data_IF_232045464200
#
_entry.id   IF_232045464200
#
_cell.length_a   1.000
_cell.length_b   1.000
_cell.length_c   1.000
_cell.angle_alpha   90.00
_cell.angle_beta   90.00
_cell.angle_gamma   90.00
#
_symmetry.space_group_name_H-M   'P 1'
#
loop_
_entity.id
_entity.type
_entity.pdbx_description
1 polymer ?
#
# COMPACT_ATOMS: atom_id res chain seq x y z
N UNK A 1 -76.31 55.35 -3.29
CA UNK A 1 -76.10 53.94 -1.90
C UNK A 1 -74.85 53.75 -2.40
N UNK A 2 -74.17 54.10 -1.28
CA UNK A 2 -72.57 53.30 -1.69
C UNK A 2 -72.08 53.14 0.14
N UNK A 3 -72.00 52.06 0.17
CA UNK A 3 -71.79 51.30 1.62
C UNK A 3 -70.27 51.78 1.69
N UNK A 4 -69.98 52.59 2.85
CA UNK A 4 -68.81 53.27 3.43
C UNK A 4 -68.09 51.83 3.59
N UNK A 5 -67.31 51.13 3.08
CA UNK A 5 -66.59 49.66 3.56
C UNK A 5 -65.45 50.62 4.80
N UNK A 6 -65.87 50.04 6.02
CA UNK A 6 -65.47 50.45 7.22
C UNK A 6 -63.69 49.93 7.18
N UNK A 7 -62.85 50.58 6.60
CA UNK A 7 -61.29 49.96 6.28
C UNK A 7 -60.74 50.74 7.99
N UNK A 8 -61.33 50.08 8.65
CA UNK A 8 -60.75 50.37 10.29
C UNK A 8 -59.80 49.40 10.33
N UNK A 9 -58.65 49.56 9.90
CA UNK A 9 -57.53 48.47 10.35
C UNK A 9 -57.32 48.30 11.84
N UNK A 10 -58.04 47.32 12.53
CA UNK A 10 -57.96 47.74 14.18
C UNK A 10 -56.42 47.24 14.57
N UNK A 11 -55.66 48.37 15.36
CA UNK A 11 -54.27 48.30 15.54
C UNK A 11 -53.79 47.46 16.46
N UNK A 12 -55.33 46.86 17.36
CA UNK A 12 -54.87 45.45 17.84
C UNK A 12 -54.59 44.35 17.47
N UNK A 13 -55.01 44.01 15.70
CA UNK A 13 -54.87 43.11 14.97
C UNK A 13 -53.56 43.03 14.50
N UNK A 14 -53.03 44.34 14.36
CA UNK A 14 -51.71 44.49 13.71
C UNK A 14 -50.79 44.09 15.30
N UNK A 15 -50.93 44.79 15.99
CA UNK A 15 -50.09 44.22 17.31
C UNK A 15 -49.81 42.68 17.44
N UNK A 16 -51.15 42.04 17.59
CA UNK A 16 -51.23 40.75 17.71
C UNK A 16 -50.65 39.74 16.37
N UNK A 17 -50.65 40.57 15.37
CA UNK A 17 -49.89 39.71 14.12
C UNK A 17 -48.35 39.95 14.19
N UNK A 18 -48.15 41.28 14.46
CA UNK A 18 -46.34 41.18 14.84
C UNK A 18 -45.94 40.28 16.59
N UNK A 19 -46.33 40.25 17.22
CA UNK A 19 -46.53 39.29 18.32
C UNK A 19 -46.15 37.62 18.11
N UNK A 20 -47.09 37.53 16.74
CA UNK A 20 -46.97 36.14 16.56
C UNK A 20 -45.87 35.78 15.75
N UNK A 21 -45.97 36.77 14.90
CA UNK A 21 -44.22 36.85 14.06
C UNK A 21 -43.10 36.88 14.84
N UNK A 22 -43.07 37.41 15.94
CA UNK A 22 -41.70 37.06 16.75
C UNK A 22 -41.68 36.15 17.62
N UNK A 23 -42.89 35.82 18.20
CA UNK A 23 -43.15 33.98 18.54
C UNK A 23 -42.75 33.26 17.41
N UNK A 24 -42.75 32.99 16.19
CA UNK A 24 -42.62 31.86 15.29
C UNK A 24 -40.73 32.39 15.33
N UNK A 25 -40.47 33.61 15.12
CA UNK A 25 -39.44 34.01 14.77
C UNK A 25 -38.31 32.75 15.64
N UNK A 26 -38.97 33.59 17.27
CA UNK A 26 -38.23 33.03 18.17
C UNK A 26 -38.07 31.57 18.19
N UNK A 27 -38.69 30.80 17.81
CA UNK A 27 -39.26 29.61 17.39
C UNK A 27 -38.01 29.03 16.77
N UNK A 28 -37.67 29.39 15.98
CA UNK A 28 -37.19 29.43 14.32
C UNK A 28 -35.59 29.36 14.64
N UNK A 29 -35.26 30.40 15.61
CA UNK A 29 -34.06 30.92 16.22
C UNK A 29 -33.50 29.31 16.60
N UNK A 30 -34.65 29.36 17.86
CA UNK A 30 -34.69 28.10 18.92
C UNK A 30 -33.74 26.93 18.26
N UNK A 31 -35.00 26.27 16.90
CA UNK A 31 -34.66 25.23 16.37
C UNK A 31 -33.71 25.26 15.85
N UNK A 32 -32.83 26.20 15.02
CA UNK A 32 -31.48 26.92 14.59
C UNK A 32 -30.19 26.21 15.58
N UNK A 33 -30.60 27.15 17.02
CA UNK A 33 -29.75 26.72 17.58
C UNK A 33 -29.52 25.24 17.82
N UNK A 34 -30.51 24.79 17.69
CA UNK A 34 -30.33 23.14 18.37
C UNK A 34 -29.93 22.23 17.04
N UNK A 35 -30.07 22.99 15.75
CA UNK A 35 -29.19 22.25 14.69
C UNK A 35 -28.00 22.61 14.50
N UNK A 36 -27.20 23.63 15.05
CA UNK A 36 -26.10 24.09 14.82
C UNK A 36 -25.42 23.48 16.03
N UNK A 37 -25.85 22.88 16.83
CA UNK A 37 -25.07 22.40 18.06
C UNK A 37 -25.46 20.95 17.79
N UNK A 38 -26.28 20.12 17.21
CA UNK A 38 -25.76 18.78 16.12
C UNK A 38 -25.02 18.64 16.03
N UNK A 39 -25.18 20.04 14.69
CA UNK A 39 -24.25 19.53 13.89
C UNK A 39 -22.23 19.71 14.07
N UNK A 40 -22.72 20.75 15.14
CA UNK A 40 -21.41 20.66 15.73
C UNK A 40 -20.82 19.85 16.79
N UNK A 41 -21.54 19.04 17.09
CA UNK A 41 -21.06 17.64 18.14
C UNK A 41 -20.56 16.72 16.89
N UNK A 42 -21.37 16.34 15.77
CA UNK A 42 -21.25 15.40 14.55
C UNK A 42 -19.53 15.91 13.84
N UNK A 43 -19.23 17.54 13.96
CA UNK A 43 -18.18 17.49 13.71
C UNK A 43 -16.79 17.55 14.53
N UNK A 44 -17.01 17.21 15.97
CA UNK A 44 -16.01 16.80 17.04
C UNK A 44 -16.05 15.78 16.97
N UNK A 45 -17.29 14.66 16.84
CA UNK A 45 -17.05 13.21 16.96
C UNK A 45 -16.78 12.97 15.07
N UNK A 46 -16.42 13.54 14.21
CA UNK A 46 -15.54 13.01 13.21
C UNK A 46 -14.36 13.31 13.35
N UNK A 47 -13.67 14.66 14.07
CA UNK A 47 -12.53 14.76 14.13
C UNK A 47 -11.80 13.86 15.42
N UNK A 48 -12.37 12.93 15.79
CA UNK A 48 -12.11 12.28 16.79
C UNK A 48 -11.91 11.01 16.31
N UNK A 49 -12.47 10.89 15.31
CA UNK A 49 -12.24 9.74 14.10
C UNK A 49 -11.09 9.93 13.88
N UNK A 50 -11.17 11.40 13.20
CA UNK A 50 -10.07 11.47 12.40
C UNK A 50 -8.31 10.83 12.92
N UNK A 51 -8.71 11.67 14.23
CA UNK A 51 -7.09 11.65 15.42
C UNK A 51 -7.00 10.24 15.35
N UNK A 52 -8.47 8.92 15.80
CA UNK A 52 -7.83 7.43 15.44
C UNK A 52 -7.43 6.90 14.48
N UNK A 53 -7.98 7.36 13.52
CA UNK A 53 -7.87 6.61 12.12
C UNK A 53 -5.72 7.16 11.31
N UNK A 54 -5.50 8.52 11.84
CA UNK A 54 -3.71 8.95 12.11
C UNK A 54 -2.90 7.73 13.20
N UNK A 55 -3.50 7.60 13.93
CA UNK A 55 -2.98 6.77 14.98
C UNK A 55 -2.79 5.69 14.49
N UNK A 56 -4.17 4.51 13.97
CA UNK A 56 -3.97 3.61 13.24
C UNK A 56 -2.86 3.36 12.35
N UNK A 57 -2.94 4.51 11.32
CA UNK A 57 -1.67 4.96 10.09
C UNK A 57 -0.84 5.02 10.51
N UNK A 58 -0.42 5.59 11.69
CA UNK A 58 1.00 5.81 12.15
C UNK A 58 1.62 4.35 12.91
N UNK A 59 0.90 3.80 13.50
CA UNK A 59 1.05 1.87 13.97
C UNK A 59 1.13 1.13 12.68
N UNK A 60 0.37 1.31 11.73
CA UNK A 60 0.46 0.35 10.22
C UNK A 60 1.95 0.66 9.67
N UNK A 61 2.25 2.08 9.44
CA UNK A 61 3.63 2.47 9.09
C UNK A 61 4.82 2.14 9.56
N UNK A 62 4.33 2.06 10.90
CA UNK A 62 5.66 1.55 11.70
C UNK A 62 5.81 0.15 11.51
N UNK A 63 4.51 -0.69 11.76
CA UNK A 63 4.69 -2.21 11.62
C UNK A 63 5.55 -2.73 9.96
N UNK A 64 5.21 -1.65 9.39
CA UNK A 64 5.70 -2.01 7.74
C UNK A 64 7.28 -1.95 7.91
N UNK A 65 7.74 -0.63 8.62
CA UNK A 65 9.24 -0.71 8.77
C UNK A 65 9.77 -1.38 8.87
N UNK A 66 9.46 -1.88 10.56
CA UNK A 66 9.55 -3.18 10.71
C UNK A 66 9.53 -4.49 10.17
N UNK A 67 8.60 -4.92 9.53
CA UNK A 67 8.52 -6.10 8.56
C UNK A 67 10.04 -5.62 7.60
N UNK A 68 9.94 -4.31 6.81
CA UNK A 68 10.97 -3.71 5.78
C UNK A 68 12.07 -4.41 6.66
N UNK A 69 12.46 -4.26 7.49
CA UNK A 69 13.79 -4.01 8.54
C UNK A 69 14.22 -5.69 8.48
N UNK A 70 13.15 -6.39 8.81
CA UNK A 70 13.42 -7.72 9.63
C UNK A 70 13.29 -8.61 7.59
N UNK A 71 12.59 -8.58 6.64
CA UNK A 71 13.19 -9.00 5.46
C UNK A 71 14.55 -8.24 5.00
N UNK A 72 14.56 -7.13 4.86
CA UNK A 72 16.36 -6.76 4.51
C UNK A 72 17.16 -7.39 5.47
N UNK A 73 16.89 -7.91 6.93
CA UNK A 73 17.98 -8.43 7.45
C UNK A 73 17.89 -9.91 6.89
N UNK A 74 16.93 -10.58 6.83
CA UNK A 74 16.54 -12.18 6.25
C UNK A 74 17.47 -12.16 4.43
N UNK A 75 17.06 -10.95 3.96
CA UNK A 75 17.83 -11.05 2.95
C UNK A 75 19.03 -10.05 2.79
N UNK A 76 19.55 -9.55 3.57
CA UNK A 76 20.70 -8.77 3.83
C UNK A 76 21.62 -10.19 4.46
N UNK A 77 21.46 -10.64 4.65
CA UNK A 77 22.73 -11.93 5.20
C UNK A 77 22.72 -12.49 3.40
N UNK A 78 23.82 -11.87 3.31
CA UNK A 78 24.42 -12.84 2.07
C UNK A 78 25.00 -13.72 1.95
N UNK A 79 24.19 -15.27 2.00
CA UNK A 79 24.82 -16.52 2.01
C UNK A 79 26.22 -16.21 1.52
N UNK A 80 27.14 -16.73 1.97
CA UNK A 80 28.84 -16.44 1.46
C UNK A 80 28.82 -17.67 0.72
N UNK A 81 29.26 -17.77 -0.42
CA UNK A 81 29.28 -18.76 -1.46
C UNK A 81 31.18 -19.67 -1.13
N UNK A 82 31.64 -19.45 -0.50
CA UNK A 82 32.69 -19.78 0.06
C UNK A 82 32.69 -20.70 1.06
N UNK A 83 32.07 -19.91 2.16
CA UNK A 83 32.06 -20.53 3.51
C UNK A 83 30.58 -20.55 4.56
N UNK A 84 30.63 -21.92 5.04
CA UNK A 84 29.47 -21.86 5.64
C UNK A 84 28.85 -20.51 7.46
N UNK A 85 27.63 -20.13 7.10
CA UNK A 85 27.66 -18.98 7.85
C UNK A 85 27.27 -19.41 9.10
N UNK A 86 27.39 -20.95 9.97
CA UNK A 86 27.17 -21.84 10.78
C UNK A 86 28.93 -22.35 11.74
N UNK A 87 29.90 -22.81 10.89
CA UNK A 87 30.44 -23.06 11.00
C UNK A 87 32.25 -22.53 10.49
N UNK A 88 31.47 -21.91 9.73
CA UNK A 88 32.58 -21.29 9.14
C UNK A 88 33.71 -22.35 7.84
N UNK A 89 33.12 -23.79 7.75
CA UNK A 89 33.58 -24.23 6.96
C UNK A 89 33.83 -24.20 5.67
N UNK A 90 34.66 -24.46 4.43
CA UNK A 90 34.12 -24.41 3.51
C UNK A 90 32.54 -25.44 2.66
N UNK A 91 32.01 -24.69 2.06
CA UNK A 91 30.71 -25.46 1.50
C UNK A 91 30.58 -25.81 -0.32
N UNK A 92 29.74 -26.75 -0.79
CA UNK A 92 29.90 -27.02 -1.78
C UNK A 92 28.96 -26.24 -2.51
N UNK A 93 28.86 -25.91 -3.99
CA UNK A 93 27.58 -25.23 -4.84
C UNK A 93 26.67 -26.03 -5.68
N UNK A 94 25.81 -26.57 -6.03
CA UNK A 94 24.88 -26.83 -6.63
C UNK A 94 23.87 -25.78 -7.08
N UNK A 95 24.40 -26.01 -8.86
CA UNK A 95 23.37 -25.22 -9.34
C UNK A 95 21.87 -25.74 -9.17
N UNK A 96 21.13 -24.46 -9.65
CA UNK A 96 19.81 -24.41 -9.14
C UNK A 96 18.88 -23.60 -10.68
N UNK A 97 17.99 -23.80 -10.98
CA UNK A 97 16.99 -23.20 -11.82
C UNK A 97 16.42 -21.74 -11.32
N UNK A 98 16.84 -21.31 -10.12
CA UNK A 98 16.75 -19.74 -9.60
C UNK A 98 18.16 -19.36 -9.03
N UNK A 99 18.78 -20.25 -8.67
CA UNK A 99 20.10 -19.87 -8.26
C UNK A 99 21.45 -21.07 -7.59
N UNK A 100 21.78 -21.08 -6.41
CA UNK A 100 22.81 -21.84 -5.99
C UNK A 100 22.10 -22.21 -4.64
N UNK A 101 22.14 -23.64 -4.47
CA UNK A 101 22.18 -24.38 -3.40
C UNK A 101 23.51 -24.41 -3.13
N UNK A 102 23.84 -24.41 -1.64
CA UNK A 102 24.86 -23.98 -1.31
C UNK A 102 25.07 -25.29 -0.15
N UNK A 103 26.30 -26.41 0.16
CA UNK A 103 26.03 -27.45 1.20
C UNK A 103 27.16 -27.64 1.89
N UNK A 104 27.15 -27.31 3.41
CA UNK A 104 28.59 -27.39 4.45
C UNK A 104 28.47 -28.37 4.80
N UNK A 105 30.36 -28.91 3.60
CA UNK A 105 30.88 -30.00 4.17
C UNK A 105 31.30 -30.56 5.78
N UNK A 106 31.29 -29.75 6.37
CA UNK A 106 31.26 -29.87 7.96
C UNK A 106 29.69 -30.66 8.80
N UNK A 107 29.40 -29.37 8.58
CA UNK A 107 28.07 -29.60 9.74
C UNK A 107 26.47 -30.15 8.75
N UNK A 108 26.51 -29.88 6.94
CA UNK A 108 25.78 -30.46 6.71
C UNK A 108 24.27 -29.03 6.49
N UNK A 109 24.96 -27.85 7.18
CA UNK A 109 24.35 -26.90 6.38
C UNK A 109 23.65 -26.31 5.13
N UNK A 110 22.38 -26.50 4.93
CA UNK A 110 21.93 -25.71 3.33
C UNK A 110 21.54 -24.73 3.46
N UNK A 111 22.07 -23.74 2.31
CA UNK A 111 21.37 -22.43 2.08
C UNK A 111 21.18 -22.17 0.63
N UNK A 112 20.03 -21.46 0.46
CA UNK A 112 20.07 -21.17 -0.94
C UNK A 112 20.43 -19.68 -1.23
N UNK A 113 21.16 -19.91 -2.24
CA UNK A 113 21.45 -18.05 -2.50
C UNK A 113 20.76 -17.75 -4.60
N UNK A 114 19.99 -17.09 -3.66
CA UNK A 114 19.22 -16.45 -5.41
C UNK A 114 20.21 -15.52 -6.62
N UNK A 115 20.25 -15.97 -7.61
CA UNK A 115 21.35 -15.55 -8.81
C UNK A 115 20.97 -13.96 -8.39
N UNK A 116 19.81 -13.46 -8.24
CA UNK A 116 19.80 -12.02 -8.53
C UNK A 116 20.73 -11.11 -7.41
N UNK A 117 21.16 -11.87 -5.95
CA UNK A 117 21.28 -11.27 -4.50
C UNK A 117 23.10 -11.85 -4.99
N UNK A 118 23.58 -12.39 -5.53
CA UNK A 118 25.04 -12.79 -6.01
C UNK A 118 25.97 -11.79 -6.30
N UNK A 119 26.42 -11.41 -5.39
CA UNK A 119 27.59 -9.90 -5.74
C UNK A 119 28.44 -10.11 -7.06
N UNK A 120 28.81 -11.69 -7.13
CA UNK A 120 29.63 -11.71 -8.15
C UNK A 120 29.05 -12.19 -9.51
N UNK A 121 28.33 -11.02 -10.09
CA UNK A 121 28.17 -11.20 -11.81
C UNK A 121 29.06 -11.44 -12.98
N UNK A 122 30.62 -11.33 -12.56
CA UNK A 122 31.48 -11.46 -13.11
C UNK A 122 32.65 -12.61 -13.20
N UNK A 123 32.10 -13.74 -11.97
CA UNK A 123 32.80 -15.16 -12.47
C UNK A 123 32.45 -16.29 -12.63
N UNK A 124 30.81 -16.20 -13.07
CA UNK A 124 29.94 -17.82 -13.72
C UNK A 124 30.70 -17.55 -14.90
N UNK A 125 31.72 -17.23 -15.78
CA UNK A 125 31.61 -17.44 -17.22
C UNK A 125 33.01 -18.37 -17.45
N UNK A 126 33.63 -18.64 -16.15
CA UNK A 126 35.09 -19.60 -16.62
C UNK A 126 34.55 -20.71 -15.29
N UNK A 127 34.38 -21.82 -15.96
CA UNK A 127 34.90 -23.53 -15.34
C UNK A 127 33.83 -23.87 -16.25
N UNK A 128 33.25 -23.95 -17.73
CA UNK A 128 33.02 -25.10 -18.08
C UNK A 128 34.35 -25.64 -18.99
N UNK A 129 35.37 -26.44 -19.02
CA UNK A 129 35.64 -27.44 -19.61
C UNK A 129 34.87 -28.06 -20.47
N UNK A 130 34.63 -27.25 -21.34
CA UNK A 130 33.62 -27.75 -22.99
C UNK A 130 35.15 -28.64 -23.36
N UNK A 131 34.59 -30.14 -23.23
CA UNK A 131 35.64 -31.06 -23.55
C UNK A 131 35.43 -31.54 -25.17
N UNK A 132 36.84 -30.42 -25.83
CA UNK A 132 36.51 -31.35 -27.61
C UNK A 132 35.34 -30.77 -28.38
N UNK A 133 35.56 -30.03 -29.65
CA UNK A 133 34.93 -30.02 -30.87
C UNK A 133 34.75 -31.37 -31.64
N UNK A 134 33.82 -32.41 -31.20
CA UNK A 134 33.60 -33.80 -32.28
C UNK A 134 32.93 -32.67 -33.27
N UNK A 135 33.65 -32.49 -34.50
CA UNK A 135 32.80 -32.12 -36.15
C UNK A 135 32.19 -33.08 -36.40
N UNK A 136 30.54 -32.74 -36.99
CA UNK A 136 30.37 -33.55 -37.93
C UNK A 136 28.48 -32.78 -38.37
N UNK A 137 29.11 -32.14 -39.70
CA UNK A 137 27.44 -32.06 -40.71
C UNK A 137 26.67 -31.36 -40.34
N UNK A 138 27.19 -30.03 -40.98
CA UNK A 138 25.87 -29.26 -41.67
C UNK A 138 26.16 -30.34 -43.49
N UNK A 139 24.81 -30.18 -44.05
CA UNK A 139 23.79 -29.32 -44.41
C UNK A 139 22.31 -29.73 -44.69
N UNK A 140 21.27 -28.70 -44.72
CA UNK A 140 20.79 -28.61 -45.53
C UNK A 140 19.26 -27.94 -45.32
N UNK A 141 19.22 -26.62 -46.13
CA UNK A 141 18.24 -25.36 -45.73
C UNK A 141 16.63 -26.10 -46.00
N UNK A 142 16.10 -24.73 -45.43
CA UNK A 142 14.68 -24.24 -46.08
C UNK A 142 14.38 -23.01 -45.63
N UNK A 143 14.58 -22.32 -46.71
CA UNK A 143 13.96 -20.82 -47.31
C UNK A 143 12.75 -21.30 -47.04
N UNK A 144 11.71 -20.19 -46.37
CA UNK A 144 10.70 -20.03 -46.98
C UNK A 144 10.02 -18.90 -46.26
N UNK A 145 10.18 -17.53 -46.54
CA UNK A 145 9.46 -16.42 -46.46
C UNK A 145 8.02 -16.74 -45.73
N UNK A 146 7.29 -15.52 -44.83
CA UNK A 146 6.27 -15.38 -44.29
C UNK A 146 5.37 -14.66 -45.06
N UNK A 147 4.09 -15.18 -45.00
CA UNK A 147 3.30 -14.45 -46.29
C UNK A 147 2.68 -12.94 -45.38
N UNK A 148 1.88 -12.23 -46.08
CA UNK A 148 1.57 -11.21 -45.40
C UNK A 148 0.25 -11.00 -45.02
N UNK A 149 -0.40 -9.36 -44.16
CA UNK A 149 -1.32 -9.50 -44.15
C UNK A 149 -2.52 -9.33 -45.57
#
# INVERSE_FOLDING_TARGET
>A
MIAAMDMTSHPEDDVRLILDEMRSMRAEIQALHRETRAALAGIREMVDELHRIERTEAAIESELGDVTGRIDQAFGTQCSLDTCEKCGSMVERHPAESGVLVICNACGHTAFCDRRTIPDRRNFQRDVDEGAPSAMVDPVGWVSDPPPE
#
